data_IF_388961507421
#
_entry.id   IF_388961507421
#
_cell.length_a   1.000
_cell.length_b   1.000
_cell.length_c   1.000
_cell.angle_alpha   90.00
_cell.angle_beta   90.00
_cell.angle_gamma   90.00
#
_symmetry.space_group_name_H-M   'P 1'
#
loop_
_entity.id
_entity.type
_entity.pdbx_description
1 polymer ?
#
# COMPACT_ATOMS: atom_id res chain seq x y z
N UNK A 1 5.24 -3.68 13.50
CA UNK A 1 4.29 -3.92 12.39
C UNK A 1 3.78 -2.72 11.13
N UNK A 2 3.80 -2.90 10.18
CA UNK A 2 2.91 -1.89 9.39
C UNK A 2 2.18 -2.51 8.44
N UNK A 3 1.57 -1.66 7.61
CA UNK A 3 0.49 -2.17 6.73
C UNK A 3 1.15 -0.89 5.92
N UNK A 4 1.26 -1.32 4.75
CA UNK A 4 1.22 -0.14 3.76
C UNK A 4 -0.06 -0.29 2.26
N UNK A 5 -0.11 0.66 1.74
CA UNK A 5 -0.83 0.68 0.46
C UNK A 5 -0.60 0.43 -1.19
N UNK A 6 -1.18 0.24 -1.96
CA UNK A 6 -0.76 0.17 -3.38
C UNK A 6 0.57 1.06 -3.73
N UNK A 7 0.10 2.16 -3.56
CA UNK A 7 0.93 3.12 -4.01
C UNK A 7 2.46 3.44 -3.64
N UNK A 8 2.54 3.15 -2.11
CA UNK A 8 3.38 3.22 -1.32
C UNK A 8 4.71 1.78 -1.59
N UNK A 9 3.42 0.63 -1.63
CA UNK A 9 4.17 -0.90 -2.23
C UNK A 9 4.97 -0.63 -4.11
N UNK A 10 4.18 -0.05 -4.71
CA UNK A 10 4.40 0.52 -5.95
C UNK A 10 5.69 0.96 -6.03
N UNK A 11 5.80 1.79 -5.40
CA UNK A 11 6.94 2.92 -5.19
C UNK A 11 8.22 1.92 -4.72
N UNK A 12 7.94 1.45 -3.44
CA UNK A 12 8.99 0.54 -2.87
C UNK A 12 9.56 -0.84 -4.08
N UNK A 13 9.16 -0.65 -4.84
CA UNK A 13 9.06 -2.72 -6.02
C UNK A 13 9.80 -2.03 -7.60
N UNK A 14 9.41 -0.25 -7.62
CA UNK A 14 9.65 -0.48 -9.02
C UNK A 14 10.78 1.33 -9.21
N UNK A 15 10.33 1.87 -8.59
CA UNK A 15 11.48 3.00 -8.56
C UNK A 15 12.83 3.28 -8.02
N UNK A 16 13.54 3.16 -8.63
CA UNK A 16 14.76 3.62 -8.49
C UNK A 16 15.39 4.58 -7.74
N UNK A 17 14.88 5.89 -8.03
CA UNK A 17 15.02 7.16 -7.33
C UNK A 17 15.27 6.69 -6.57
N UNK A 18 15.33 8.07 -5.23
CA UNK A 18 15.52 8.63 -4.46
C UNK A 18 13.91 8.22 -3.37
N UNK A 19 12.80 8.33 -3.75
CA UNK A 19 11.98 7.92 -3.64
C UNK A 19 11.35 6.33 -2.98
N UNK A 20 11.60 5.47 -3.98
CA UNK A 20 11.81 4.06 -4.23
C UNK A 20 13.24 3.82 -2.80
N UNK A 21 14.44 4.17 -2.75
CA UNK A 21 15.26 3.52 -1.91
C UNK A 21 14.90 4.37 -0.66
N UNK A 22 14.28 5.62 0.02
CA UNK A 22 13.93 6.43 1.27
C UNK A 22 12.67 5.06 1.26
N UNK A 23 11.82 4.46 0.53
CA UNK A 23 11.06 3.77 0.80
C UNK A 23 11.31 1.87 1.27
N UNK A 24 12.48 1.58 0.83
CA UNK A 24 12.99 0.40 1.06
C UNK A 24 14.06 0.42 2.14
N UNK A 25 14.08 1.50 2.72
CA UNK A 25 15.15 1.92 3.80
C UNK A 25 14.30 1.80 4.85
N UNK A 26 12.86 2.46 4.83
CA UNK A 26 11.63 2.62 5.52
C UNK A 26 11.08 1.34 6.68
N UNK A 27 10.97 0.78 5.05
CA UNK A 27 10.32 -0.82 5.37
C UNK A 27 11.14 -1.79 6.11
N UNK A 28 12.30 -1.83 5.45
CA UNK A 28 13.74 -2.74 6.02
C UNK A 28 13.70 -2.50 7.79
N UNK A 29 13.39 -0.91 7.82
CA UNK A 29 13.63 -0.85 9.40
C UNK A 29 12.76 -1.40 10.48
N UNK A 30 11.24 -1.57 10.19
CA UNK A 30 10.53 -2.72 10.94
C UNK A 30 10.45 -4.05 10.42
N UNK A 31 10.76 -4.32 9.16
CA UNK A 31 10.46 -5.54 8.51
C UNK A 31 9.50 -6.32 9.13
N UNK A 32 8.35 -5.94 9.40
CA UNK A 32 7.48 -6.80 10.08
C UNK A 32 5.55 -6.34 9.16
N UNK A 33 5.68 -6.65 7.77
CA UNK A 33 5.38 -6.46 6.85
C UNK A 33 3.82 -7.03 6.71
N UNK A 34 2.44 -6.16 6.88
CA UNK A 34 1.17 -6.86 6.86
C UNK A 34 0.14 -6.30 5.71
N UNK A 35 -0.50 -6.75 4.89
CA UNK A 35 -1.08 -6.34 4.14
C UNK A 35 -2.23 -6.91 3.30
N UNK A 36 -3.21 -6.43 3.06
CA UNK A 36 -4.55 -7.25 2.40
C UNK A 36 -4.06 -7.53 1.12
N UNK A 37 -4.87 -9.20 0.63
CA UNK A 37 -4.91 -9.55 -0.38
C UNK A 37 -5.35 -8.49 -1.45
N UNK A 38 -5.75 -7.86 -1.61
CA UNK A 38 -5.99 -6.76 -2.38
C UNK A 38 -4.66 -6.10 -3.20
N UNK A 39 -3.83 -6.04 -2.15
CA UNK A 39 -2.95 -5.58 -2.68
C UNK A 39 -1.99 -5.68 -3.77
N UNK A 40 -1.56 -7.39 -3.68
CA UNK A 40 -0.95 -7.31 -5.54
C UNK A 40 -1.81 -7.13 -6.83
N UNK A 41 -3.40 -7.07 -6.72
CA UNK A 41 -4.27 -6.39 -7.76
C UNK A 41 -3.66 -5.18 -7.98
N UNK A 42 -3.45 -4.44 -7.04
CA UNK A 42 -3.34 -2.67 -6.68
C UNK A 42 -2.08 -2.52 -7.46
N UNK A 43 -1.11 -2.95 -6.64
CA UNK A 43 0.14 -2.99 -7.51
C UNK A 43 0.22 -3.00 -8.66
N UNK A 44 -0.25 -4.26 -9.35
CA UNK A 44 -0.44 -4.35 -10.79
C UNK A 44 -1.16 -3.39 -11.57
N UNK A 45 -2.20 -3.01 -11.20
CA UNK A 45 -3.34 -1.87 -11.54
C UNK A 45 -2.16 -0.46 -12.05
N UNK A 46 -1.31 -0.19 -10.87
CA UNK A 46 -0.19 0.83 -10.61
C UNK A 46 0.86 0.75 -11.72
N UNK A 47 0.94 -0.29 -11.98
CA UNK A 47 2.21 -0.60 -13.08
C UNK A 47 1.86 -0.34 -14.06
N UNK A 48 0.57 -0.87 -14.49
CA UNK A 48 -0.39 -0.80 -15.51
C UNK A 48 -0.53 0.27 -16.16
N UNK A 49 -0.51 1.57 -15.17
CA UNK A 49 -0.71 2.50 -15.66
C UNK A 49 0.56 3.46 -15.90
N UNK A 50 1.64 3.04 -15.12
CA UNK A 50 2.98 3.62 -15.46
C UNK A 50 3.42 2.87 -16.99
N UNK A 51 3.17 2.15 -17.46
CA UNK A 51 3.71 1.07 -18.43
C UNK A 51 2.72 1.48 -19.88
N UNK A 52 1.79 1.54 -19.52
CA UNK A 52 0.62 1.84 -20.78
C UNK A 52 -0.28 2.95 -20.99
N UNK A 53 -0.03 4.01 -19.90
CA UNK A 53 -0.67 4.97 -19.99
C UNK A 53 0.55 6.61 -19.44
N UNK A 54 1.26 5.98 -18.88
CA UNK A 54 2.07 7.36 -18.42
C UNK A 54 3.14 7.21 -19.06
N UNK A 55 3.31 6.02 -19.57
CA UNK A 55 5.10 5.39 -19.85
C UNK A 55 6.11 5.96 -19.43
N UNK A 56 5.91 5.73 -18.49
CA UNK A 56 7.49 6.64 -17.20
C UNK A 56 8.14 4.77 -16.83
N UNK A 57 7.59 3.73 -17.06
CA UNK A 57 8.06 2.54 -16.55
C UNK A 57 8.10 1.62 -17.55
N UNK A 58 9.29 0.79 -17.75
CA UNK A 58 9.06 0.50 -18.99
C UNK A 58 8.26 -1.45 -18.77
N UNK A 59 7.78 -2.26 -19.84
CA UNK A 59 7.66 -3.66 -19.70
C UNK A 59 8.40 -4.08 -18.87
N UNK A 60 9.23 -3.99 -19.09
CA UNK A 60 10.16 -5.39 -18.11
C UNK A 60 10.80 -5.02 -17.03
N UNK A 61 11.11 -4.08 -16.55
CA UNK A 61 10.96 -3.39 -14.75
C UNK A 61 9.99 -3.37 -14.36
N UNK A 62 8.80 -3.39 -15.02
CA UNK A 62 7.20 -3.70 -14.30
C UNK A 62 6.67 -4.89 -14.42
N UNK A 63 7.78 -5.94 -15.26
CA UNK A 63 7.56 -7.48 -14.38
C UNK A 63 8.32 -7.91 -13.44
N UNK A 64 9.51 -7.45 -13.16
CA UNK A 64 10.46 -7.41 -12.38
C UNK A 64 9.78 -7.04 -10.79
N UNK A 65 9.54 -6.01 -11.22
CA UNK A 65 8.47 -5.38 -9.63
C UNK A 65 7.55 -6.45 -9.72
N UNK A 66 7.07 -6.93 -10.40
CA UNK A 66 5.87 -7.33 -10.55
C UNK A 66 6.05 -9.42 -9.40
N UNK A 67 7.74 -9.78 -9.84
CA UNK A 67 8.30 -11.40 -9.34
C UNK A 67 8.42 -10.67 -7.96
N UNK A 68 9.13 -9.24 -7.30
CA UNK A 68 9.42 -8.89 -6.56
C UNK A 68 8.51 -8.98 -5.30
N UNK A 69 7.16 -8.55 -5.73
CA UNK A 69 6.19 -8.49 -5.34
C UNK A 69 5.92 -9.86 -5.08
N UNK A 70 5.85 -11.02 -5.81
CA UNK A 70 5.53 -12.44 -5.85
C UNK A 70 6.18 -12.77 -4.41
N UNK A 71 7.45 -12.48 -4.19
CA UNK A 71 8.57 -13.05 -2.81
C UNK A 71 8.76 -11.76 -1.88
N UNK A 72 7.66 -10.99 -1.74
CA UNK A 72 7.79 -10.39 -0.54
C UNK A 72 7.37 -10.63 0.30
N UNK A 73 8.21 -10.69 1.74
CA UNK A 73 7.89 -11.56 3.05
C UNK A 73 6.58 -10.63 3.77
N UNK A 74 5.84 -10.45 3.26
CA UNK A 74 4.87 -9.77 3.78
C UNK A 74 3.28 -10.97 4.16
N UNK A 75 2.44 -10.98 5.33
CA UNK A 75 1.66 -11.84 6.14
C UNK A 75 0.74 -10.89 5.03
N UNK A 76 -0.37 -11.68 4.27
CA UNK A 76 -1.43 -11.45 3.54
C UNK A 76 -2.28 -11.78 4.00
N UNK A 77 -3.44 -10.68 4.11
CA UNK A 77 -5.11 -11.28 4.93
C UNK A 77 -6.00 -11.03 3.82
N UNK A 78 -7.09 -11.70 4.05
CA UNK A 78 -8.27 -11.94 3.40
C UNK A 78 -9.24 -10.88 3.86
N UNK A 79 -10.09 -10.27 3.09
CA UNK A 79 -11.05 -9.46 3.47
C UNK A 79 -12.49 -10.01 3.57
N UNK A 80 -12.89 -10.84 4.23
CA UNK A 80 -13.72 -10.76 4.81
C UNK A 80 -14.06 -10.78 6.08
N UNK A 81 -13.15 -10.29 7.09
CA UNK A 81 -13.14 -10.26 8.42
C UNK A 81 -13.33 -8.54 8.69
N UNK A 82 -12.53 -8.14 7.18
CA UNK A 82 -12.91 -6.34 7.10
C UNK A 82 -13.87 -5.50 7.10
N UNK A 83 -14.73 -6.73 6.50
CA UNK A 83 -16.07 -5.84 5.64
C UNK A 83 -16.71 -5.06 6.36
N UNK A 84 -16.80 -5.36 7.96
CA UNK A 84 -17.71 -4.80 8.56
C UNK A 84 -17.18 -3.21 8.97
N UNK A 85 -15.55 -3.19 9.14
CA UNK A 85 -15.34 -2.08 9.38
C UNK A 85 -14.78 -1.28 8.14
N UNK A 86 -14.97 -1.66 7.02
CA UNK A 86 -14.59 -1.07 5.81
C UNK A 86 -16.12 -0.48 5.10
N UNK A 87 -17.92 -1.09 5.72
CA UNK A 87 -18.72 -0.26 5.51
C UNK A 87 -18.98 0.69 6.11
N UNK A 88 -18.26 0.60 8.08
CA UNK A 88 -18.40 1.48 8.94
C UNK A 88 -17.60 2.99 8.31
N UNK A 89 -16.58 2.72 7.46
CA UNK A 89 -15.78 3.99 6.58
C UNK A 89 -16.70 4.22 5.53
N UNK A 90 -17.35 3.93 5.20
CA UNK A 90 -17.97 3.61 3.45
C UNK A 90 -18.41 5.29 3.48
N UNK A 91 -18.74 6.65 3.95
CA UNK A 91 -18.85 7.80 3.87
C UNK A 91 -17.36 8.88 3.84
N UNK A 92 -16.41 8.16 4.17
CA UNK A 92 -15.49 8.66 4.04
C UNK A 92 -14.26 8.10 3.01
N UNK A 93 -14.41 6.61 2.93
CA UNK A 93 -13.31 6.04 2.41
C UNK A 93 -14.17 5.52 1.28
N UNK A 94 -13.61 4.95 0.00
CA UNK A 94 -14.24 4.02 -0.80
C UNK A 94 -13.18 2.57 -0.08
N UNK A 95 -14.05 1.61 -0.72
CA UNK A 95 -13.67 0.00 -0.37
C UNK A 95 -12.06 -0.34 -0.04
N UNK A 96 -11.96 -0.07 -1.20
CA UNK A 96 -10.01 -0.28 -1.03
C UNK A 96 -9.72 0.49 -0.09
N UNK A 97 -9.94 1.83 -0.47
CA UNK A 97 -8.62 2.39 0.95
C UNK A 97 -9.35 2.08 2.33
N UNK A 98 -10.44 1.52 2.58
CA UNK A 98 -10.86 1.69 3.45
C UNK A 98 -10.38 -0.07 4.10
N UNK A 99 -10.19 -0.79 2.85
CA UNK A 99 -9.24 -1.74 3.51
C UNK A 99 -7.97 -2.08 4.03
N UNK A 100 -7.01 -0.98 4.05
CA UNK A 100 -6.17 -0.81 4.53
C UNK A 100 -6.39 -0.44 5.49
N UNK A 101 -7.06 0.65 6.06
CA UNK A 101 -7.36 1.11 7.42
C UNK A 101 -7.78 0.49 8.03
N UNK A 102 -8.75 -0.50 7.63
CA UNK A 102 -9.34 -1.99 8.56
C UNK A 102 -8.63 -2.48 9.08
N UNK A 103 -7.29 -3.24 8.04
CA UNK A 103 -6.43 -3.90 8.31
C UNK A 103 -5.17 -3.56 9.56
N UNK A 104 -4.67 -2.12 9.46
CA UNK A 104 -4.20 -1.84 10.41
C UNK A 104 -4.84 -1.23 11.64
N UNK A 105 -5.70 -1.00 11.68
CA UNK A 105 -6.94 -1.04 12.90
C UNK A 105 -6.97 -2.61 13.63
N UNK A 106 -7.30 -3.14 13.01
CA UNK A 106 -7.53 -4.67 13.41
C UNK A 106 -6.06 -4.96 13.98
N UNK A 107 -4.82 -4.97 13.20
CA UNK A 107 -3.56 -5.36 13.71
C UNK A 107 -2.96 -4.20 14.93
N UNK A 108 -3.21 -3.46 15.48
CA UNK A 108 -2.71 -2.18 15.76
C UNK A 108 -1.41 -1.59 15.59
N UNK A 109 -1.75 -1.88 13.97
CA UNK A 109 -0.45 -1.48 12.93
C UNK A 109 0.03 0.10 12.63
N UNK A 110 0.54 0.33 12.12
CA UNK A 110 0.93 1.97 11.66
C UNK A 110 0.35 1.51 9.82
N UNK A 111 -0.41 2.22 9.51
CA UNK A 111 -0.48 2.55 7.94
C UNK A 111 0.49 3.37 7.44
N UNK A 112 1.46 2.66 6.56
CA UNK A 112 1.81 3.82 5.55
C UNK A 112 1.85 3.62 4.17
N UNK A 113 1.25 5.32 3.89
CA UNK A 113 0.95 5.72 2.92
C UNK A 113 1.55 6.75 2.61
N UNK A 114 1.03 6.96 1.03
CA UNK A 114 1.84 8.29 0.64
C UNK A 114 0.51 9.63 0.65
N UNK A 115 -0.98 8.97 0.83
CA UNK A 115 -2.21 9.75 0.71
C UNK A 115 -2.61 10.91 1.66
N UNK A 116 -2.71 12.02 1.29
CA UNK A 116 -2.62 12.81 2.78
C UNK A 116 -4.13 13.38 3.43
N UNK A 117 -4.49 12.56 2.27
CA UNK A 117 -6.20 12.84 2.55
C UNK A 117 -6.29 11.61 3.78
N UNK A 118 -5.98 11.15 3.45
CA UNK A 118 -6.23 10.03 5.33
C UNK A 118 -5.66 10.76 6.67
N UNK A 119 -4.77 11.39 6.34
CA UNK A 119 -4.89 12.03 7.61
C UNK A 119 -5.89 12.92 7.76
N UNK A 120 -6.53 13.34 7.15
CA UNK A 120 -7.31 14.51 7.68
C UNK A 120 -8.79 13.89 7.53
N UNK A 121 -9.03 12.48 6.99
CA UNK A 121 -10.35 11.55 7.29
C UNK A 121 -10.33 11.47 8.69
N UNK A 122 -12.03 11.45 8.92
CA UNK A 122 -12.36 11.29 10.14
C UNK A 122 -12.97 9.63 10.50
N UNK A 123 -12.65 9.33 11.94
CA UNK A 123 -13.18 7.96 12.03
C UNK A 123 -12.17 6.95 12.10
N UNK A 124 -10.90 7.46 11.58
CA UNK A 124 -9.92 6.73 11.53
C UNK A 124 -8.70 6.59 13.23
N UNK A 125 -9.08 5.20 13.31
CA UNK A 125 -8.06 4.71 14.55
C UNK A 125 -6.82 4.27 14.46
N UNK A 126 -6.28 3.59 13.45
CA UNK A 126 -4.84 3.26 13.02
C UNK A 126 -4.10 4.49 13.23
N UNK A 127 -2.94 4.54 13.79
CA UNK A 127 -1.93 5.54 13.41
C UNK A 127 -0.98 5.49 11.60
N UNK A 128 -1.13 7.34 11.41
CA UNK A 128 -0.39 6.87 9.51
C UNK A 128 0.63 7.73 9.63
N UNK A 129 1.52 7.00 8.87
CA UNK A 129 2.95 7.34 8.51
C UNK A 129 2.59 7.94 7.21
N UNK A 130 2.39 9.42 6.88
CA UNK A 130 2.35 9.81 5.46
C UNK A 130 3.90 10.26 5.09
N UNK A 131 4.21 9.65 4.29
CA UNK A 131 5.60 9.28 3.31
C UNK A 131 5.29 10.54 2.13
N UNK A 132 6.54 10.87 1.76
CA UNK A 132 6.48 12.19 0.63
C UNK A 132 6.55 11.30 -0.74
N UNK A 133 5.83 11.87 -1.56
CA UNK A 133 5.41 10.92 -2.74
C UNK A 133 6.26 12.01 -3.46
N UNK A 134 7.53 11.13 -4.61
CA UNK A 134 8.31 11.87 -5.74
C UNK A 134 7.61 12.43 -6.64
#
# INVERSE_FOLDING_TARGET
MIVVDASVAATTLADDGSAGHELRTRLQADGDLHVPELLDLEVAAVLRRLVIIERTLSARRARQALEDLADLPAERYGHRPLLGRVWELRHNLQAYDAAYVALAEALGAVLVTADRRLARCSGLTCQLEVVSKS
#
